data_IF_195262330338
#
_entry.id   IF_195262330338
#
_cell.length_a   1.000
_cell.length_b   1.000
_cell.length_c   1.000
_cell.angle_alpha   90.00
_cell.angle_beta   90.00
_cell.angle_gamma   90.00
#
_symmetry.space_group_name_H-M   'P 1'
#
loop_
_entity.id
_entity.type
_entity.pdbx_description
1 polymer ?
#
# COMPACT_ATOMS: atom_id res chain seq x y z
N UNK A 1 -42.19 -6.14 25.88
CA UNK A 1 -41.51 -4.99 25.60
C UNK A 1 -40.91 -4.79 24.13
N UNK A 2 -39.66 -5.59 24.03
CA UNK A 2 -38.88 -5.42 22.82
C UNK A 2 -39.60 -5.67 21.33
N UNK A 3 -40.96 -6.77 21.80
CA UNK A 3 -41.89 -7.39 20.23
C UNK A 3 -42.63 -5.85 20.04
N UNK A 4 -42.98 -5.24 20.93
CA UNK A 4 -43.79 -3.81 21.08
C UNK A 4 -42.79 -3.02 19.72
N UNK A 5 -41.87 -2.73 20.35
CA UNK A 5 -40.46 -1.72 19.79
C UNK A 5 -41.12 -2.11 18.45
N UNK A 6 -40.61 -3.41 18.11
CA UNK A 6 -39.83 -3.52 17.03
C UNK A 6 -41.27 -3.53 15.95
N UNK A 7 -42.54 -3.31 16.40
CA UNK A 7 -43.84 -3.49 15.53
C UNK A 7 -43.64 -1.95 15.32
N UNK A 8 -43.20 -0.77 16.37
CA UNK A 8 -43.57 0.42 15.86
C UNK A 8 -42.78 1.18 15.62
N UNK A 9 -41.25 0.40 15.51
CA UNK A 9 -40.12 1.67 15.15
C UNK A 9 -40.01 2.44 14.39
N UNK A 10 -41.27 2.03 13.12
CA UNK A 10 -41.28 2.66 11.76
C UNK A 10 -42.46 3.65 11.71
N UNK A 11 -42.75 4.24 12.71
CA UNK A 11 -43.89 5.15 13.25
C UNK A 11 -42.81 6.97 13.20
N UNK A 12 -43.19 7.67 12.13
CA UNK A 12 -42.54 9.08 12.09
C UNK A 12 -41.99 9.59 13.45
N UNK A 13 -43.26 9.81 14.39
CA UNK A 13 -43.63 10.14 15.79
C UNK A 13 -42.85 9.80 16.62
N UNK A 14 -41.92 9.97 16.58
CA UNK A 14 -41.11 9.01 17.80
C UNK A 14 -41.44 9.56 19.10
N UNK A 15 -42.03 10.93 19.76
CA UNK A 15 -42.42 10.98 20.86
C UNK A 15 -43.70 10.64 21.04
N UNK A 16 -44.67 10.65 20.52
CA UNK A 16 -46.05 9.64 20.50
C UNK A 16 -45.35 8.39 20.78
N UNK A 17 -44.46 7.94 19.96
CA UNK A 17 -44.27 6.67 20.14
C UNK A 17 -43.91 6.14 21.74
N UNK A 18 -43.31 7.06 22.45
CA UNK A 18 -42.61 7.19 23.83
C UNK A 18 -43.70 7.09 24.45
N UNK A 19 -44.39 7.97 24.29
CA UNK A 19 -45.43 8.13 25.11
C UNK A 19 -46.87 6.48 25.11
N UNK A 20 -46.84 6.27 24.23
CA UNK A 20 -47.11 4.87 24.35
C UNK A 20 -46.98 3.73 24.33
N UNK A 21 -45.69 3.86 24.36
CA UNK A 21 -44.64 2.74 25.03
C UNK A 21 -44.67 2.57 26.49
N UNK A 22 -44.37 4.30 27.53
CA UNK A 22 -44.62 4.56 28.67
C UNK A 22 -45.60 4.02 29.16
N UNK A 23 -46.67 4.34 28.41
CA UNK A 23 -48.25 4.00 29.25
C UNK A 23 -48.45 2.74 28.99
N UNK A 24 -48.35 2.18 28.55
CA UNK A 24 -48.50 0.60 27.55
C UNK A 24 -47.85 -0.52 28.70
N UNK A 25 -46.84 -0.21 29.11
CA UNK A 25 -45.64 -0.73 29.91
C UNK A 25 -45.44 -0.52 31.60
N UNK A 26 -46.60 0.78 31.74
CA UNK A 26 -46.31 1.36 32.85
C UNK A 26 -45.82 0.84 34.09
N UNK A 27 -46.29 -0.72 34.14
CA UNK A 27 -46.15 -1.60 35.46
C UNK A 27 -45.33 -2.93 34.96
N UNK A 28 -44.85 -2.63 33.58
CA UNK A 28 -43.59 -3.41 33.78
C UNK A 28 -42.10 -2.85 33.72
N UNK A 29 -42.52 -1.68 33.75
CA UNK A 29 -41.60 -0.85 33.92
C UNK A 29 -40.37 -0.89 34.52
N UNK A 30 -40.87 -1.37 35.55
CA UNK A 30 -40.41 -1.64 36.95
C UNK A 30 -39.54 -3.28 37.03
N UNK A 31 -39.68 -4.07 36.17
CA UNK A 31 -39.12 -5.62 35.89
C UNK A 31 -37.88 -4.77 34.83
N UNK A 32 -38.23 -3.93 34.10
CA UNK A 32 -37.07 -3.48 33.61
C UNK A 32 -36.18 -3.33 34.06
N UNK A 33 -36.63 -1.49 35.47
CA UNK A 33 -35.63 -1.48 35.98
C UNK A 33 -34.95 -2.04 37.09
N UNK A 34 -35.13 -3.12 37.73
CA UNK A 34 -34.62 -4.46 38.53
C UNK A 34 -33.60 -4.99 37.20
N UNK A 35 -33.18 -4.85 35.79
CA UNK A 35 -32.79 -5.87 35.33
C UNK A 35 -31.76 -3.92 34.77
N UNK A 36 -31.49 -2.87 35.46
CA UNK A 36 -30.94 -2.25 34.80
C UNK A 36 -31.44 -1.53 33.94
N UNK A 37 -32.77 -1.22 33.39
CA UNK A 37 -33.33 -0.76 32.27
C UNK A 37 -32.59 -0.75 30.89
N UNK A 38 -32.95 -2.27 30.60
CA UNK A 38 -32.26 -2.93 29.06
C UNK A 38 -33.18 -2.64 28.13
N UNK A 39 -34.36 -2.35 28.06
CA UNK A 39 -35.52 -1.91 27.53
C UNK A 39 -35.28 -0.37 27.30
N UNK A 40 -35.51 0.43 28.11
CA UNK A 40 -35.60 1.31 28.12
C UNK A 40 -34.20 2.30 27.96
N UNK A 41 -33.16 2.24 28.08
CA UNK A 41 -31.83 2.38 27.18
C UNK A 41 -31.68 1.78 25.55
N UNK A 42 -31.79 0.65 25.18
CA UNK A 42 -32.55 -0.03 24.07
C UNK A 42 -32.97 0.52 23.06
N UNK A 43 -34.31 1.53 23.93
CA UNK A 43 -35.27 2.32 22.99
C UNK A 43 -34.92 3.25 22.99
N UNK A 44 -33.95 4.03 23.77
CA UNK A 44 -33.77 5.50 23.69
C UNK A 44 -32.23 5.28 22.55
N UNK A 45 -31.34 4.40 22.71
CA UNK A 45 -30.38 4.46 22.01
C UNK A 45 -31.24 4.33 20.53
N UNK A 46 -32.26 4.04 20.20
CA UNK A 46 -32.28 3.26 19.26
C UNK A 46 -33.15 4.79 18.27
N UNK A 47 -33.69 5.37 19.23
CA UNK A 47 -34.70 6.98 19.03
C UNK A 47 -34.12 8.01 19.17
N UNK A 48 -33.01 7.87 19.97
CA UNK A 48 -32.00 9.04 19.90
C UNK A 48 -31.45 9.75 18.07
N UNK A 49 -30.85 8.50 17.66
CA UNK A 49 -30.36 8.81 16.21
C UNK A 49 -31.69 9.72 15.61
N UNK A 50 -33.05 9.46 15.78
CA UNK A 50 -34.08 9.67 14.65
C UNK A 50 -34.77 11.15 15.60
N UNK A 51 -34.25 11.20 17.02
CA UNK A 51 -35.04 12.14 17.20
C UNK A 51 -34.02 14.01 17.15
N UNK A 52 -35.03 14.90 16.60
CA UNK A 52 -34.01 15.94 16.22
C UNK A 52 -33.71 16.96 17.92
N UNK A 53 -32.51 17.10 17.75
CA UNK A 53 -31.97 17.77 19.18
C UNK A 53 -32.87 18.93 19.84
N UNK A 54 -33.64 19.48 18.68
CA UNK A 54 -34.68 20.34 19.65
C UNK A 54 -35.88 19.74 20.16
N UNK A 55 -36.30 18.20 19.79
CA UNK A 55 -37.30 16.88 20.34
C UNK A 55 -36.91 16.55 21.69
N UNK A 56 -35.27 16.80 22.06
CA UNK A 56 -34.96 16.21 22.83
C UNK A 56 -35.58 16.82 24.51
N UNK A 57 -36.05 17.93 24.68
CA UNK A 57 -36.51 18.67 25.97
C UNK A 57 -37.68 17.89 25.93
N UNK A 58 -38.82 17.65 25.03
CA UNK A 58 -39.97 17.29 25.18
C UNK A 58 -39.74 15.83 25.22
N UNK A 59 -38.58 15.01 25.11
CA UNK A 59 -38.89 13.30 24.67
C UNK A 59 -38.24 13.58 26.93
N UNK A 60 -37.55 14.42 27.33
CA UNK A 60 -37.15 14.61 28.86
C UNK A 60 -38.45 14.84 29.16
N UNK A 61 -39.17 15.84 28.90
CA UNK A 61 -40.64 15.92 30.26
C UNK A 61 -41.64 14.37 29.72
N UNK A 62 -41.49 13.56 28.75
CA UNK A 62 -42.31 12.72 28.59
C UNK A 62 -41.71 11.42 29.28
N UNK A 63 -40.69 11.67 29.47
CA UNK A 63 -39.49 10.76 30.70
C UNK A 63 -39.95 10.64 31.90
N UNK A 64 -40.10 12.08 32.37
CA UNK A 64 -40.01 13.19 33.52
C UNK A 64 -41.78 12.31 34.26
N UNK A 65 -42.88 11.86 33.25
CA UNK A 65 -43.86 11.58 33.76
C UNK A 65 -43.99 10.11 34.56
N UNK A 66 -42.80 9.41 34.13
CA UNK A 66 -43.08 8.03 34.45
C UNK A 66 -41.58 7.73 35.29
N UNK A 67 -40.47 8.01 35.38
CA UNK A 67 -38.79 8.28 35.58
C UNK A 67 -39.00 9.23 36.28
N UNK A 68 -38.11 9.18 37.55
CA UNK A 68 -37.49 9.91 38.58
C UNK A 68 -36.06 10.49 37.83
N UNK A 69 -35.28 11.86 38.08
CA UNK A 69 -34.26 12.55 37.88
C UNK A 69 -33.20 11.64 38.46
N UNK A 70 -33.05 10.98 39.02
CA UNK A 70 -32.05 9.72 39.46
C UNK A 70 -32.00 8.60 38.17
N UNK A 71 -33.37 7.95 37.81
CA UNK A 71 -33.37 6.82 36.71
C UNK A 71 -32.88 8.07 35.84
N UNK A 72 -33.79 8.68 35.35
CA UNK A 72 -32.95 9.56 34.00
C UNK A 72 -31.68 9.63 33.88
N UNK A 73 -30.90 10.32 35.13
CA UNK A 73 -29.82 10.65 34.72
C UNK A 73 -28.61 9.49 34.87
N UNK A 74 -29.26 8.17 35.24
CA UNK A 74 -28.50 6.54 35.30
C UNK A 74 -28.28 6.02 33.48
N UNK A 75 -29.57 6.18 33.19
CA UNK A 75 -29.65 5.70 31.73
C UNK A 75 -29.08 6.86 30.65
N UNK A 76 -29.03 8.28 30.85
CA UNK A 76 -28.35 9.00 29.91
C UNK A 76 -26.89 8.68 29.69
N UNK A 77 -26.56 8.66 31.22
CA UNK A 77 -25.14 8.26 31.61
C UNK A 77 -24.70 6.91 30.92
N UNK A 78 -25.79 5.77 30.81
CA UNK A 78 -24.97 4.75 30.41
C UNK A 78 -24.60 5.47 28.93
N UNK A 79 -25.80 5.66 28.33
CA UNK A 79 -25.79 5.82 26.57
C UNK A 79 -25.09 6.68 26.71
N UNK A 80 -24.46 8.17 26.83
CA UNK A 80 -23.43 8.52 26.80
C UNK A 80 -22.19 7.86 26.85
N UNK A 81 -22.20 6.91 27.55
CA UNK A 81 -20.81 6.27 27.88
C UNK A 81 -20.54 5.42 26.52
N UNK A 82 -21.47 4.44 26.47
CA UNK A 82 -21.79 3.55 25.05
C UNK A 82 -21.21 4.65 23.91
N UNK A 83 -21.78 5.78 23.30
CA UNK A 83 -21.49 6.44 22.17
C UNK A 83 -19.64 6.87 22.41
N UNK A 84 -18.74 6.91 23.82
CA UNK A 84 -17.75 7.37 23.87
C UNK A 84 -17.18 6.58 23.57
N UNK A 85 -17.51 4.77 23.96
CA UNK A 85 -17.06 3.46 23.57
C UNK A 85 -16.82 3.06 21.97
N UNK A 86 -18.65 3.36 21.39
CA UNK A 86 -18.58 3.33 19.82
C UNK A 86 -17.86 4.29 19.37
N UNK A 87 -17.42 5.62 19.64
CA UNK A 87 -16.59 6.78 19.28
C UNK A 87 -15.10 6.01 18.93
N UNK A 88 -14.51 5.72 20.35
CA UNK A 88 -13.43 5.47 20.42
C UNK A 88 -13.05 4.29 19.40
N UNK A 89 -13.84 3.23 19.39
CA UNK A 89 -13.56 2.28 18.46
C UNK A 89 -13.73 2.36 16.78
N UNK A 90 -14.45 3.26 16.70
CA UNK A 90 -14.60 3.71 15.40
C UNK A 90 -13.11 4.56 14.79
N UNK A 91 -13.12 5.37 16.08
CA UNK A 91 -11.67 6.12 15.85
C UNK A 91 -11.06 5.34 15.95
N UNK A 92 -10.87 4.62 16.62
CA UNK A 92 -9.08 3.57 16.70
C UNK A 92 -9.38 2.32 15.41
N UNK A 93 -10.31 2.22 14.70
CA UNK A 93 -9.87 1.09 13.76
C UNK A 93 -10.25 2.28 11.95
N UNK A 94 -10.56 3.34 12.44
CA UNK A 94 -10.25 4.14 10.92
C UNK A 94 -8.56 4.57 10.90
N UNK A 95 -7.92 5.45 12.21
CA UNK A 95 -6.84 5.71 12.57
C UNK A 95 -5.80 4.76 11.83
N UNK A 96 -6.15 3.33 12.61
CA UNK A 96 -5.09 2.40 12.48
C UNK A 96 -5.26 2.09 10.59
N UNK A 97 -6.13 1.68 10.31
CA UNK A 97 -6.37 1.54 8.48
C UNK A 97 -6.09 2.36 7.96
N UNK A 98 -6.08 3.85 8.13
CA UNK A 98 -5.63 4.87 7.56
C UNK A 98 -4.09 5.06 7.84
N UNK A 99 -3.40 4.89 8.73
CA UNK A 99 -2.28 4.58 9.34
C UNK A 99 -0.98 3.63 8.56
N UNK A 100 -1.90 2.42 8.88
CA UNK A 100 -1.22 1.36 7.61
C UNK A 100 -1.44 1.40 5.97
N UNK A 101 -2.23 2.34 5.68
CA UNK A 101 -2.75 1.82 4.33
C UNK A 101 -1.56 3.43 3.74
N UNK A 102 -1.45 4.55 4.17
CA UNK A 102 -0.17 5.80 4.17
C UNK A 102 0.96 5.26 4.45
N UNK A 103 1.32 4.47 5.78
CA UNK A 103 2.92 3.78 5.92
C UNK A 103 3.22 2.98 4.99
N UNK A 104 2.36 2.24 3.98
CA UNK A 104 2.27 0.86 3.17
C UNK A 104 2.75 1.91 1.70
N UNK A 105 1.73 2.85 1.18
CA UNK A 105 2.02 3.70 0.15
C UNK A 105 3.58 4.32 0.29
N UNK A 106 3.46 5.33 0.93
CA UNK A 106 4.88 5.52 1.34
C UNK A 106 6.63 4.78 1.23
N UNK A 107 6.57 3.39 2.48
CA UNK A 107 7.16 2.91 1.88
C UNK A 107 7.98 2.03 0.38
N UNK A 108 6.55 1.42 -0.04
CA UNK A 108 6.72 1.38 -1.86
C UNK A 108 7.26 2.62 -2.64
N UNK A 109 6.40 3.79 -2.29
CA UNK A 109 7.17 4.95 -3.25
C UNK A 109 8.36 4.77 -2.80
N UNK A 110 9.20 5.23 -1.72
CA UNK A 110 10.72 5.65 -1.33
C UNK A 110 11.54 4.17 -1.83
N UNK A 111 11.10 3.15 -0.93
CA UNK A 111 12.11 1.84 -2.20
C UNK A 111 11.79 2.07 -3.47
N UNK A 112 10.64 1.63 -4.20
CA UNK A 112 10.97 2.11 -5.77
C UNK A 112 11.75 3.21 -6.11
N UNK A 113 12.10 4.41 -5.53
CA UNK A 113 12.59 5.36 -6.23
C UNK A 113 13.97 4.93 -5.55
N UNK A 114 14.64 4.31 -4.47
CA UNK A 114 16.07 4.21 -4.36
C UNK A 114 16.09 3.25 -5.23
N UNK A 115 15.73 1.88 -5.10
CA UNK A 115 15.85 1.09 -6.54
C UNK A 115 16.32 1.27 -7.88
N UNK A 116 15.22 2.21 -7.89
CA UNK A 116 15.58 2.36 -9.56
C UNK A 116 16.70 3.11 -9.78
N UNK A 117 17.31 4.41 -8.92
CA UNK A 117 18.11 5.25 -9.05
C UNK A 117 19.95 4.25 -8.41
N UNK A 118 19.61 3.41 -8.01
CA UNK A 118 20.81 2.73 -7.61
C UNK A 118 21.39 1.21 -8.67
N UNK A 119 19.81 0.72 -9.23
CA UNK A 119 20.14 0.02 -10.48
C UNK A 119 20.42 0.83 -11.17
N UNK A 120 20.29 1.88 -11.16
CA UNK A 120 20.12 2.77 -12.96
C UNK A 120 21.69 3.21 -12.71
N UNK A 121 22.10 3.82 -11.57
CA UNK A 121 23.53 4.00 -11.78
C UNK A 121 24.84 3.32 -11.70
N UNK A 122 24.50 2.05 -11.01
CA UNK A 122 25.35 0.89 -10.97
C UNK A 122 25.44 0.25 -11.76
N UNK A 123 23.97 -0.35 -12.74
CA UNK A 123 24.07 -0.65 -13.77
C UNK A 123 24.79 -0.16 -15.36
N UNK A 124 24.38 1.74 -14.96
CA UNK A 124 25.68 2.32 -16.48
C UNK A 124 26.62 2.11 -16.17
N UNK A 125 27.05 2.40 -14.83
CA UNK A 125 28.39 2.36 -14.59
C UNK A 125 29.38 1.29 -15.03
N UNK A 126 28.69 -0.04 -14.35
CA UNK A 126 29.48 -1.06 -14.49
C UNK A 126 29.08 -1.55 -16.22
N UNK A 127 28.34 -1.52 -17.28
CA UNK A 127 28.22 -1.63 -18.48
C UNK A 127 28.84 -0.73 -19.41
N UNK A 128 29.17 0.55 -18.37
CA UNK A 128 30.20 1.40 -19.24
C UNK A 128 31.57 0.94 -19.60
N UNK A 129 32.28 0.55 -17.87
CA UNK A 129 33.55 -0.08 -17.73
C UNK A 129 33.95 -1.43 -18.51
N UNK A 130 32.67 -2.44 -18.38
CA UNK A 130 32.70 -3.21 -19.12
C UNK A 130 32.81 -3.34 -20.70
N UNK A 131 31.64 -2.34 -21.87
CA UNK A 131 32.13 -2.14 -22.79
C UNK A 131 33.36 -1.46 -23.63
N UNK A 132 34.39 -0.15 -22.68
CA UNK A 132 35.49 -0.05 -22.15
C UNK A 132 36.56 -0.77 -22.33
N UNK A 133 36.57 -1.14 -21.52
CA UNK A 133 37.26 -3.20 -21.91
C UNK A 133 37.40 -3.47 -22.44
N UNK A 134 36.44 -4.20 -23.01
CA UNK A 134 36.27 -5.03 -24.47
C UNK A 134 36.47 -4.37 -25.69
N UNK A 135 36.05 -3.40 -25.75
CA UNK A 135 36.53 -2.33 -26.91
C UNK A 135 38.18 -2.26 -27.29
N UNK A 136 38.45 -1.87 -25.77
CA UNK A 136 39.78 -1.44 -25.88
C UNK A 136 40.61 -3.19 -26.45
N UNK A 137 40.31 -4.28 -25.35
CA UNK A 137 41.12 -5.34 -25.81
C UNK A 137 40.91 -5.84 -27.13
N UNK A 138 39.51 -5.75 -27.75
CA UNK A 138 39.55 -5.83 -29.24
C UNK A 138 40.45 -5.43 -30.39
N UNK A 139 40.08 -3.87 -30.06
CA UNK A 139 41.13 -3.00 -30.75
C UNK A 139 42.19 -3.24 -30.68
N UNK A 140 42.72 -3.44 -29.86
CA UNK A 140 44.32 -3.92 -29.72
C UNK A 140 44.70 -5.59 -30.15
N UNK A 141 43.63 -6.22 -30.31
CA UNK A 141 44.14 -7.16 -30.59
C UNK A 141 44.11 -7.37 -32.10
N UNK A 142 43.28 -6.68 -33.09
CA UNK A 142 43.11 -6.12 -34.03
C UNK A 142 43.73 -5.61 -34.83
N UNK A 143 44.01 -4.29 -34.12
CA UNK A 143 45.94 -3.69 -34.54
C UNK A 143 46.90 -4.10 -34.60
N UNK A 144 47.39 -5.16 -33.68
CA UNK A 144 48.13 -6.02 -33.49
C UNK A 144 48.34 -7.14 -34.76
N UNK A 145 47.27 -7.65 -34.91
CA UNK A 145 46.38 -8.68 -36.03
C UNK A 145 47.11 -8.22 -37.68
N UNK A 146 46.70 -6.60 -37.73
CA UNK A 146 46.71 -6.05 -39.17
C UNK A 146 48.03 -5.31 -39.20
N UNK A 147 48.68 -5.18 -37.87
CA UNK A 147 50.13 -4.78 -38.13
C UNK A 147 51.29 -5.66 -38.51
N UNK A 148 50.47 -7.12 -37.84
CA UNK A 148 51.63 -8.14 -38.41
C UNK A 148 51.37 -8.93 -39.82
N UNK A 149 50.08 -8.58 -40.51
CA UNK A 149 50.18 -8.97 -41.49
C UNK A 149 50.43 -8.12 -42.50
N UNK A 150 50.50 -6.40 -42.12
CA UNK A 150 51.00 -5.72 -43.57
C UNK A 150 52.73 -5.57 -43.27
N UNK A 151 53.49 -6.35 -42.29
CA UNK A 151 54.72 -6.58 -41.73
C UNK A 151 54.79 -8.19 -42.88
N UNK A 152 54.24 -8.85 -43.15
CA UNK A 152 54.15 -9.73 -43.40
C UNK A 152 54.30 -9.74 -44.63
N UNK A 153 53.49 -8.92 -45.54
CA UNK A 153 53.25 -8.76 -47.25
C UNK A 153 54.42 -7.59 -47.36
N UNK A 154 55.10 -7.15 -46.43
CA UNK A 154 55.87 -6.31 -46.75
C UNK A 154 57.51 -7.09 -46.90
N UNK A 155 57.22 -7.99 -46.06
CA UNK A 155 58.75 -8.90 -46.17
C UNK A 155 58.55 -9.71 -47.29
N UNK A 156 57.44 -10.19 -47.35
CA UNK A 156 57.07 -11.06 -49.07
C UNK A 156 57.44 -10.78 -50.08
N UNK A 157 56.79 -9.10 -50.25
CA UNK A 157 57.62 -8.50 -51.01
C UNK A 157 58.78 -7.87 -51.57
N UNK A 158 59.82 -8.33 -50.62
CA UNK A 158 61.17 -7.89 -50.44
C UNK A 158 61.82 -9.60 -50.74
N UNK A 159 61.05 -10.22 -50.66
CA UNK A 159 61.44 -11.57 -51.36
C UNK A 159 62.03 -12.41 -50.25
N UNK A 160 61.96 -12.35 -48.97
CA UNK A 160 62.25 -13.08 -47.62
C UNK A 160 61.02 -14.32 -47.45
N UNK A 161 61.59 -15.61 -46.96
CA UNK A 161 61.27 -16.42 -46.93
C UNK A 161 60.06 -16.81 -46.34
N UNK A 162 59.30 -17.82 -46.56
CA UNK A 162 58.10 -17.89 -45.08
C UNK A 162 58.37 -18.43 -44.04
N UNK A 163 59.78 -19.15 -43.85
CA UNK A 163 59.76 -19.51 -42.51
C UNK A 163 60.94 -18.19 -41.77
N UNK A 164 61.47 -17.30 -42.37
CA UNK A 164 61.61 -16.18 -41.52
C UNK A 164 60.54 -15.82 -41.44
N UNK A 165 59.76 -15.44 -42.66
CA UNK A 165 58.49 -13.86 -41.83
C UNK A 165 57.75 -14.92 -40.81
N UNK A 166 57.40 -16.12 -40.89
CA UNK A 166 56.77 -16.98 -40.30
C UNK A 166 57.07 -16.78 -38.46
N UNK A 167 58.65 -16.86 -38.51
CA UNK A 167 59.48 -16.47 -37.51
C UNK A 167 59.65 -15.20 -36.64
N UNK A 168 59.25 -13.72 -37.23
CA UNK A 168 59.01 -12.67 -37.04
C UNK A 168 58.35 -12.01 -36.95
N UNK A 169 57.19 -12.36 -37.16
CA UNK A 169 55.75 -11.80 -37.51
C UNK A 169 55.05 -12.01 -36.35
N UNK A 170 55.07 -13.18 -36.09
CA UNK A 170 54.43 -14.35 -34.95
C UNK A 170 52.84 -14.74 -35.70
N UNK A 171 53.00 -14.53 -37.23
CA UNK A 171 52.26 -15.70 -38.17
C UNK A 171 52.28 -17.17 -38.16
N UNK A 172 51.69 -17.91 -38.55
CA UNK A 172 52.13 -19.31 -38.15
C UNK A 172 52.42 -19.51 -40.27
N UNK A 173 53.12 -20.30 -40.77
CA UNK A 173 53.47 -20.79 -42.24
C UNK A 173 52.43 -20.44 -43.06
N UNK A 174 50.78 -21.80 -42.59
CA UNK A 174 49.99 -21.34 -43.19
C UNK A 174 49.53 -19.94 -43.18
N UNK A 175 49.52 -19.20 -42.48
CA UNK A 175 48.70 -17.80 -42.94
C UNK A 175 49.82 -17.08 -43.88
N UNK A 176 50.74 -17.12 -43.55
CA UNK A 176 52.50 -16.28 -44.42
C UNK A 176 51.80 -17.02 -46.19
N UNK A 177 51.45 -18.38 -46.19
CA UNK A 177 51.85 -19.01 -48.04
C UNK A 177 50.04 -18.25 -48.24
N UNK A 178 48.94 -17.96 -47.07
CA UNK A 178 47.53 -17.84 -47.45
C UNK A 178 47.54 -16.13 -48.29
N UNK A 179 48.52 -15.66 -47.63
CA UNK A 179 48.73 -14.06 -47.78
C UNK A 179 49.60 -14.10 -49.05
N UNK A 180 50.94 -15.02 -49.05
CA UNK A 180 51.66 -14.47 -50.69
C UNK A 180 50.60 -15.33 -51.90
N UNK A 181 49.72 -15.99 -51.53
CA UNK A 181 48.99 -16.62 -52.64
C UNK A 181 47.81 -15.39 -53.30
N UNK A 182 47.45 -14.75 -51.94
CA UNK A 182 46.68 -13.75 -52.07
C UNK A 182 47.35 -12.38 -52.78
N UNK A 183 48.76 -12.51 -53.00
CA UNK A 183 49.56 -11.33 -53.85
C UNK A 183 49.95 -11.41 -54.88
N UNK A 184 50.11 -13.20 -55.33
CA UNK A 184 50.45 -13.85 -56.85
C UNK A 184 49.16 -13.51 -57.75
N UNK A 185 47.94 -13.46 -57.34
CA UNK A 185 46.58 -12.94 -58.06
C UNK A 185 46.46 -11.46 -58.34
#
# INVERSE_FOLDING_TARGET
MLEYMLKHIHQRDMLKLWEDFLIKFKHVLILDKEKGYVYLRSFLWYTDTKLLESQQPELEQVLAKYLSEEEKGNIMRTIAAKYIDEGIEIGETKGIAKGIAEGIAEGIAKGRAEGIEIGETKGRAEGIAEGIAEGIAEGIAKGRAEAAQELAMNLLKAGFSVEFISENTGLSKEEVINLKNNIEY
#
